data_IF_891094013967
#
_entry.id   IF_891094013967
#
_cell.length_a   1.000
_cell.length_b   1.000
_cell.length_c   1.000
_cell.angle_alpha   90.00
_cell.angle_beta   90.00
_cell.angle_gamma   90.00
#
_symmetry.space_group_name_H-M   'P 1'
#
loop_
_entity.id
_entity.type
_entity.pdbx_description
1 polymer ?
#
# COMPACT_ATOMS: atom_id res chain seq x y z
N UNK A 1 1.61 9.42 -2.50
CA UNK A 1 1.90 10.41 -1.09
C UNK A 1 0.70 11.77 -0.96
N UNK A 2 1.50 12.81 -1.70
CA UNK A 2 0.42 14.50 -1.82
C UNK A 2 -0.62 13.93 -1.94
N UNK A 3 -1.34 13.20 -2.78
CA UNK A 3 -2.69 13.24 -2.22
C UNK A 3 -3.17 12.90 -0.91
N UNK A 4 -2.56 12.39 -0.26
CA UNK A 4 -3.15 11.67 0.98
C UNK A 4 -2.25 12.53 2.42
N UNK A 5 -1.43 13.19 2.14
CA UNK A 5 -0.89 14.65 3.25
C UNK A 5 -2.16 15.64 2.45
N UNK A 6 -2.71 15.81 1.51
CA UNK A 6 -3.60 16.94 1.58
C UNK A 6 -4.59 16.84 2.86
N UNK A 7 -5.05 15.74 3.33
CA UNK A 7 -5.94 15.85 4.15
C UNK A 7 -5.08 15.70 5.66
N UNK A 8 -4.16 16.56 5.65
CA UNK A 8 -3.10 17.21 6.83
C UNK A 8 -4.40 17.07 8.43
N UNK A 9 -5.74 17.21 8.35
CA UNK A 9 -5.85 17.11 9.88
C UNK A 9 -6.27 15.90 9.87
N UNK A 10 -6.24 14.75 9.26
CA UNK A 10 -6.88 13.01 9.22
C UNK A 10 -5.50 12.90 10.12
N UNK A 11 -4.37 13.39 10.13
CA UNK A 11 -2.87 12.51 10.36
C UNK A 11 -2.19 13.16 11.62
N UNK A 12 -1.73 12.50 12.13
CA UNK A 12 -0.39 12.83 13.31
C UNK A 12 -0.17 14.35 13.37
N UNK A 13 -0.17 15.15 14.31
CA UNK A 13 0.15 16.47 14.89
C UNK A 13 0.18 16.39 16.19
N UNK A 14 1.36 16.79 16.43
CA UNK A 14 2.12 16.81 17.89
C UNK A 14 0.94 17.73 18.75
N UNK A 15 0.64 18.87 18.44
CA UNK A 15 -0.06 20.06 18.81
C UNK A 15 -1.80 19.58 18.67
N UNK A 16 -2.40 18.37 18.29
CA UNK A 16 -3.36 18.00 18.17
C UNK A 16 -4.36 18.17 19.83
N UNK A 17 -5.64 18.75 19.82
CA UNK A 17 -6.03 17.90 21.26
C UNK A 17 -7.31 17.40 20.82
N UNK A 18 -6.98 16.52 19.46
CA UNK A 18 -8.11 15.78 18.91
C UNK A 18 -7.89 14.36 19.39
N UNK A 19 -9.28 13.73 19.22
CA UNK A 19 -8.93 12.30 19.96
C UNK A 19 -8.23 11.72 19.18
N UNK A 20 -7.31 10.36 19.61
CA UNK A 20 -6.13 9.62 18.47
C UNK A 20 -7.15 9.10 18.06
N UNK A 21 -7.18 8.65 16.86
CA UNK A 21 -7.45 7.96 15.51
C UNK A 21 -6.25 6.92 15.27
N UNK A 22 -6.69 5.75 14.52
CA UNK A 22 -5.25 5.07 13.51
C UNK A 22 -4.71 5.69 12.80
N UNK A 23 -5.59 6.77 12.02
CA UNK A 23 -4.99 8.06 11.06
C UNK A 23 -4.09 8.89 11.82
N UNK A 24 -4.33 9.18 12.80
CA UNK A 24 -3.45 9.75 13.72
C UNK A 24 -2.26 9.49 14.63
N UNK A 25 -2.15 8.19 14.63
CA UNK A 25 -0.72 7.34 14.73
C UNK A 25 0.12 8.03 14.28
N UNK A 26 1.38 8.27 14.96
CA UNK A 26 2.82 8.91 14.64
C UNK A 26 3.53 8.21 13.22
N UNK A 27 3.03 6.80 13.37
CA UNK A 27 3.69 6.13 12.52
C UNK A 27 2.84 5.47 11.35
N UNK A 28 1.52 6.19 11.46
CA UNK A 28 0.64 5.50 10.28
C UNK A 28 1.15 5.69 8.90
N UNK A 29 1.52 6.88 8.53
CA UNK A 29 2.28 7.19 7.08
C UNK A 29 3.29 6.67 6.55
N UNK A 30 4.28 5.88 7.86
CA UNK A 30 5.34 5.39 7.70
C UNK A 30 4.86 4.08 7.40
N UNK A 31 4.02 3.48 8.19
CA UNK A 31 3.26 1.47 7.83
C UNK A 31 2.66 1.84 6.09
N UNK A 32 1.84 3.04 5.48
CA UNK A 32 1.56 3.13 4.61
C UNK A 32 2.31 2.98 3.36
N UNK A 33 4.02 3.64 3.57
CA UNK A 33 4.44 3.67 2.79
C UNK A 33 5.62 1.91 2.49
N UNK A 34 5.63 1.50 3.97
CA UNK A 34 6.21 0.24 4.09
C UNK A 34 5.36 -0.61 3.28
N UNK A 35 3.97 -0.99 3.50
CA UNK A 35 3.26 -1.56 2.70
C UNK A 35 3.20 -1.69 1.02
N UNK A 36 3.27 -0.13 0.35
CA UNK A 36 3.36 0.18 -0.77
C UNK A 36 4.69 -0.67 -1.19
N UNK A 37 5.92 -0.47 0.17
CA UNK A 37 7.22 -1.04 -0.51
C UNK A 37 7.02 -2.27 -0.98
N UNK A 38 6.25 -3.15 0.57
CA UNK A 38 6.03 -4.27 0.51
C UNK A 38 5.87 -5.05 -0.55
N UNK A 39 4.76 -4.86 -1.40
CA UNK A 39 3.76 -5.53 -2.34
C UNK A 39 4.58 -5.25 -3.60
N UNK A 40 5.01 -3.84 -3.66
CA UNK A 40 6.20 -3.18 -4.98
C UNK A 40 7.08 -4.57 -5.07
N UNK A 41 7.55 -5.05 -3.93
CA UNK A 41 9.04 -6.17 -4.30
C UNK A 41 8.58 -7.56 -4.32
N UNK A 42 7.61 -7.40 -4.36
CA UNK A 42 7.24 -9.07 -4.79
C UNK A 42 6.94 -8.76 -5.90
N UNK A 43 6.48 -8.00 -6.92
CA UNK A 43 6.39 -7.86 -8.09
C UNK A 43 7.56 -7.47 -8.90
N UNK A 44 8.48 -6.80 -8.70
CA UNK A 44 10.13 -6.45 -8.73
C UNK A 44 9.31 -5.12 -9.40
N UNK A 45 8.91 -4.03 -8.84
CA UNK A 45 8.68 -2.53 -8.54
C UNK A 45 9.41 -1.91 -7.16
N UNK A 46 9.33 -0.23 -7.71
CA UNK A 46 9.45 0.47 -6.36
C UNK A 46 8.28 0.71 -4.87
N UNK A 47 7.23 0.27 -5.57
CA UNK A 47 5.68 0.65 -4.91
C UNK A 47 5.08 -0.03 -5.69
N UNK A 48 4.10 -0.79 -5.00
CA UNK A 48 2.66 -2.23 -5.41
C UNK A 48 1.45 -1.28 -4.28
N UNK A 49 0.02 -1.44 -4.96
CA UNK A 49 -0.83 -1.33 -4.14
C UNK A 49 -1.54 -2.56 -4.59
N UNK A 50 -1.97 -3.56 -3.44
CA UNK A 50 -2.52 -4.89 -3.34
C UNK A 50 -4.39 -4.36 -3.55
N UNK A 51 -4.51 -5.45 -4.33
CA UNK A 51 -6.23 -5.23 -4.40
C UNK A 51 -6.74 -7.24 -4.44
N UNK A 52 -7.77 -7.22 -3.74
CA UNK A 52 -8.71 -8.25 -3.57
C UNK A 52 -10.01 -8.63 -4.88
N UNK A 53 -10.06 -9.23 -5.43
CA UNK A 53 -11.36 -9.48 -5.97
C UNK A 53 -12.09 -10.99 -6.07
N UNK A 54 -13.01 -11.13 -5.33
CA UNK A 54 -13.74 -12.54 -4.70
C UNK A 54 -14.07 -13.51 -6.13
N UNK A 55 -13.95 -13.11 -7.21
CA UNK A 55 -14.25 -13.89 -8.85
C UNK A 55 -13.31 -14.03 -9.49
N UNK A 56 -12.95 -14.78 -10.23
CA UNK A 56 -12.18 -14.97 -10.78
C UNK A 56 -11.51 -13.68 -12.11
N UNK A 57 -10.56 -13.35 -11.39
CA UNK A 57 -9.82 -12.15 -13.01
C UNK A 57 -9.71 -13.03 -14.44
N UNK A 58 -10.64 -12.40 -14.66
CA UNK A 58 -11.03 -12.32 -16.44
C UNK A 58 -9.79 -11.95 -17.25
N UNK A 59 -8.72 -12.61 -17.23
CA UNK A 59 -7.06 -12.34 -17.95
C UNK A 59 -7.25 -13.41 -19.41
N UNK A 60 -6.51 -12.81 -20.39
CA UNK A 60 -6.03 -13.70 -21.55
C UNK A 60 -5.66 -15.17 -20.89
N UNK A 61 -4.56 -15.01 -20.99
CA UNK A 61 -3.86 -16.41 -20.47
C UNK A 61 -3.73 -16.01 -18.59
N UNK A 62 -3.87 -16.64 -17.79
CA UNK A 62 -3.46 -17.30 -16.39
C UNK A 62 -1.56 -17.70 -16.78
N UNK A 63 -1.15 -18.09 -17.29
CA UNK A 63 -0.08 -18.99 -17.30
C UNK A 63 0.73 -18.21 -17.58
N UNK A 64 0.98 -17.35 -18.36
CA UNK A 64 1.62 -16.19 -18.87
C UNK A 64 1.47 -14.92 -17.25
N UNK A 65 0.31 -14.74 -16.96
CA UNK A 65 0.77 -13.62 -15.71
C UNK A 65 1.29 -14.37 -14.73
N UNK A 66 1.04 -15.46 -14.14
CA UNK A 66 1.98 -16.36 -13.23
C UNK A 66 3.63 -16.32 -12.93
N UNK A 67 4.02 -16.45 -14.56
CA UNK A 67 4.98 -17.03 -14.57
C UNK A 67 6.26 -15.28 -15.02
N UNK A 68 5.27 -14.24 -14.91
CA UNK A 68 6.25 -12.84 -14.59
C UNK A 68 7.32 -12.92 -13.82
N UNK A 69 8.23 -12.27 -14.18
CA UNK A 69 9.59 -11.95 -12.90
C UNK A 69 8.88 -10.98 -11.81
N UNK A 70 9.13 -12.28 -10.91
CA UNK A 70 8.12 -11.75 -9.17
C UNK A 70 9.55 -11.91 -8.61
N UNK A 71 9.42 -10.80 -7.39
CA UNK A 71 10.73 -11.07 -6.38
C UNK A 71 10.29 -12.25 -5.03
N UNK A 72 9.10 -12.98 -5.29
CA UNK A 72 8.58 -13.85 -4.46
C UNK A 72 9.49 -14.56 -3.90
N UNK A 73 10.79 -15.55 -4.47
CA UNK A 73 11.33 -16.64 -3.97
C UNK A 73 13.31 -15.73 -3.65
N UNK A 74 13.32 -14.43 -3.74
CA UNK A 74 14.56 -13.99 -3.46
C UNK A 74 14.88 -14.37 -1.57
#
# INVERSE_FOLDING_TARGET
MKAICAYASQFYRAESQEPTTRLSEQNFLQQLDDSTRYYGSLIGVGAGEAFYVREALNVEDPVALLTRPMNIYS
#
